data_IF_351507196565
#
_entry.id   IF_351507196565
#
_cell.length_a   1.000
_cell.length_b   1.000
_cell.length_c   1.000
_cell.angle_alpha   90.00
_cell.angle_beta   90.00
_cell.angle_gamma   90.00
#
_symmetry.space_group_name_H-M   'P 1'
#
loop_
_entity.id
_entity.type
_entity.pdbx_description
1 polymer ?
#
# COMPACT_ATOMS: atom_id res chain seq x y z
N UNK A 1 -92.52 42.14 36.09
CA UNK A 1 -92.82 41.99 34.45
C UNK A 1 -91.81 41.88 33.93
N UNK A 2 -90.86 41.00 33.43
CA UNK A 2 -90.55 40.31 32.10
C UNK A 2 -89.77 38.94 32.66
N UNK A 3 -89.88 37.74 31.69
CA UNK A 3 -89.27 36.13 31.87
C UNK A 3 -88.07 36.23 31.13
N UNK A 4 -87.12 35.12 31.37
CA UNK A 4 -86.67 34.62 30.52
C UNK A 4 -85.13 34.15 30.67
N UNK A 5 -84.70 33.06 31.12
CA UNK A 5 -83.10 31.85 31.20
C UNK A 5 -82.96 31.69 30.13
N UNK A 6 -81.73 30.61 29.68
CA UNK A 6 -80.77 30.57 30.04
C UNK A 6 -79.01 30.50 29.86
N UNK A 7 -78.08 30.65 30.49
CA UNK A 7 -76.66 30.85 29.66
C UNK A 7 -76.40 29.24 29.80
N UNK A 8 -75.93 28.17 29.12
CA UNK A 8 -75.38 27.22 29.35
C UNK A 8 -73.57 27.24 29.48
N UNK A 9 -73.10 25.77 29.79
CA UNK A 9 -72.06 25.54 30.24
C UNK A 9 -71.41 25.31 29.13
N UNK A 10 -69.61 25.57 29.32
CA UNK A 10 -68.73 24.69 28.46
C UNK A 10 -67.49 24.94 29.30
N UNK A 11 -67.06 23.61 28.89
CA UNK A 11 -65.24 23.19 29.89
C UNK A 11 -64.39 23.26 29.44
N UNK A 12 -63.54 23.88 29.79
CA UNK A 12 -61.85 23.44 29.43
C UNK A 12 -61.08 22.78 29.97
N UNK A 13 -60.53 21.39 29.23
CA UNK A 13 -59.68 20.83 30.17
C UNK A 13 -58.17 21.23 30.28
N UNK A 14 -57.63 21.29 31.06
CA UNK A 14 -55.71 21.30 31.31
C UNK A 14 -55.10 20.40 31.54
N UNK A 15 -55.08 19.33 30.99
CA UNK A 15 -53.82 18.28 31.05
C UNK A 15 -52.33 18.65 31.91
N UNK A 16 -52.44 18.23 32.77
CA UNK A 16 -50.60 18.66 32.85
C UNK A 16 -50.05 17.90 32.19
N UNK A 17 -49.01 18.17 31.30
CA UNK A 17 -48.03 17.02 30.24
C UNK A 17 -46.53 16.87 31.06
N UNK A 18 -46.17 15.96 31.31
CA UNK A 18 -45.22 15.74 32.28
C UNK A 18 -44.05 16.38 30.96
N UNK A 19 -43.11 17.10 31.28
CA UNK A 19 -41.77 17.53 30.36
C UNK A 19 -40.82 16.44 30.96
N UNK A 20 -40.33 15.60 30.25
CA UNK A 20 -39.53 14.75 30.06
C UNK A 20 -38.54 15.53 28.76
N UNK A 21 -37.56 16.06 28.84
CA UNK A 21 -36.65 16.48 28.22
C UNK A 21 -35.57 15.97 28.51
N UNK A 22 -35.76 14.66 27.41
CA UNK A 22 -34.04 14.35 26.99
C UNK A 22 -33.50 14.69 25.81
N UNK A 23 -33.65 15.78 25.38
CA UNK A 23 -32.38 15.98 24.21
C UNK A 23 -31.03 16.36 24.23
N UNK A 24 -30.46 14.99 24.44
CA UNK A 24 -29.06 14.33 23.72
C UNK A 24 -29.13 14.49 22.51
N UNK A 25 -28.26 15.70 22.17
CA UNK A 25 -27.77 15.82 20.54
C UNK A 25 -27.22 14.48 19.95
N UNK A 26 -28.07 14.30 19.44
CA UNK A 26 -27.15 12.80 18.73
C UNK A 26 -26.14 13.18 17.69
N UNK A 27 -24.99 12.62 18.67
CA UNK A 27 -23.55 12.70 18.24
C UNK A 27 -23.30 12.38 17.05
N UNK A 28 -23.37 12.98 15.79
CA UNK A 28 -23.06 12.52 14.31
C UNK A 28 -21.64 12.12 13.81
N UNK A 29 -21.41 11.00 14.05
CA UNK A 29 -20.07 10.12 14.13
C UNK A 29 -19.99 10.25 12.53
N UNK A 30 -18.63 10.41 12.04
CA UNK A 30 -18.07 10.22 10.31
C UNK A 30 -18.29 8.70 9.85
N UNK A 31 -18.50 8.24 10.92
CA UNK A 31 -17.82 6.59 10.60
C UNK A 31 -19.17 6.23 11.37
N UNK A 32 -20.10 4.97 10.83
CA UNK A 32 -21.08 4.25 11.42
C UNK A 32 -20.60 3.04 12.40
N UNK A 33 -21.24 3.34 13.54
CA UNK A 33 -21.13 1.77 14.32
C UNK A 33 -21.89 0.67 14.11
N UNK A 34 -21.29 -0.32 14.05
CA UNK A 34 -22.29 -1.37 13.66
C UNK A 34 -23.51 -1.84 14.94
N UNK A 35 -24.56 -2.60 14.77
CA UNK A 35 -25.54 -2.80 15.91
C UNK A 35 -24.69 -4.27 16.78
N UNK A 36 -23.88 -4.32 16.54
CA UNK A 36 -23.27 -5.95 16.26
C UNK A 36 -21.97 -5.85 17.31
N UNK A 37 -21.73 -4.11 17.63
CA UNK A 37 -20.47 -3.65 18.05
C UNK A 37 -21.24 -3.90 20.02
N UNK A 38 -20.10 -4.68 20.79
CA UNK A 38 -20.27 -4.67 22.09
C UNK A 38 -19.86 -4.02 23.04
N UNK A 39 -20.04 -2.99 23.31
CA UNK A 39 -19.35 -1.60 24.09
C UNK A 39 -18.65 -2.11 25.17
N UNK A 40 -17.24 -0.99 25.29
CA UNK A 40 -16.41 -1.76 26.51
C UNK A 40 -17.29 -1.56 27.81
N UNK A 41 -17.10 -2.26 28.63
CA UNK A 41 -17.59 -2.53 29.87
C UNK A 41 -17.64 -1.26 30.68
N UNK A 42 -16.61 -0.73 30.64
CA UNK A 42 -16.41 0.61 30.96
C UNK A 42 -17.23 1.99 29.82
N UNK A 43 -18.06 2.33 30.48
CA UNK A 43 -19.25 3.64 29.14
C UNK A 43 -18.12 4.48 29.17
N UNK A 44 -17.62 5.61 29.84
CA UNK A 44 -16.50 6.23 30.01
C UNK A 44 -15.53 6.63 28.75
N UNK A 45 -14.86 5.14 29.39
CA UNK A 45 -13.68 4.70 28.19
C UNK A 45 -14.28 4.55 26.81
N UNK A 46 -15.80 3.83 26.73
CA UNK A 46 -16.27 3.29 25.45
C UNK A 46 -16.48 4.90 24.84
N UNK A 47 -17.13 6.02 25.61
CA UNK A 47 -17.36 7.35 25.13
C UNK A 47 -15.88 7.84 24.46
N UNK A 48 -15.27 7.93 24.88
CA UNK A 48 -13.46 8.05 24.57
C UNK A 48 -12.77 7.88 23.67
N UNK A 49 -13.29 6.59 23.68
CA UNK A 49 -12.65 5.57 22.64
C UNK A 49 -13.57 6.06 21.03
N UNK A 50 -14.95 6.11 21.25
CA UNK A 50 -15.47 6.45 19.83
C UNK A 50 -15.59 8.21 20.12
N UNK A 51 -15.30 9.09 20.47
CA UNK A 51 -14.77 10.40 20.35
C UNK A 51 -13.37 10.84 19.64
N UNK A 52 -12.18 9.46 20.52
CA UNK A 52 -10.96 10.21 19.26
C UNK A 52 -11.22 9.42 17.97
N UNK A 53 -11.88 8.54 17.92
CA UNK A 53 -11.73 7.73 16.24
C UNK A 53 -12.57 8.49 15.50
N UNK A 54 -13.99 9.18 16.27
CA UNK A 54 -14.46 10.37 15.06
C UNK A 54 -13.73 11.37 14.76
N UNK A 55 -12.77 11.87 15.65
CA UNK A 55 -11.48 13.00 15.75
C UNK A 55 -10.53 12.40 14.57
N UNK A 56 -10.09 11.38 14.83
CA UNK A 56 -9.40 10.73 14.19
C UNK A 56 -9.67 10.65 12.47
N UNK A 57 -11.07 9.86 12.17
CA UNK A 57 -11.72 10.35 10.90
C UNK A 57 -11.95 11.54 10.13
N UNK A 58 -12.46 12.49 11.22
CA UNK A 58 -12.74 13.55 10.23
C UNK A 58 -11.20 14.40 10.28
N UNK A 59 -10.16 13.77 10.50
CA UNK A 59 -8.97 14.54 10.40
C UNK A 59 -7.86 14.02 9.69
N UNK A 60 -8.40 12.77 8.45
CA UNK A 60 -7.93 12.69 7.38
C UNK A 60 -7.31 13.51 6.56
N UNK A 61 -5.91 13.14 6.36
CA UNK A 61 -5.75 14.27 5.34
C UNK A 61 -6.63 14.24 3.58
N UNK A 62 -7.05 15.10 2.95
CA UNK A 62 -7.36 15.10 1.75
C UNK A 62 -6.73 14.19 0.90
N UNK A 63 -7.14 13.46 -0.04
CA UNK A 63 -6.97 12.98 -1.08
C UNK A 63 -5.36 13.34 -1.98
N UNK A 64 -5.66 14.35 -2.23
CA UNK A 64 -4.39 14.84 -3.33
C UNK A 64 -2.97 14.88 -2.46
N UNK A 65 -3.16 14.78 -1.16
CA UNK A 65 -1.78 14.69 -0.49
C UNK A 65 -1.00 13.29 -0.53
N UNK A 66 -1.26 12.18 -1.37
CA UNK A 66 -0.74 10.87 -1.86
C UNK A 66 0.77 11.49 -2.84
N UNK A 67 1.17 12.70 -3.43
CA UNK A 67 2.20 12.96 -3.81
C UNK A 67 3.09 13.36 -2.83
N UNK A 68 2.98 13.83 -1.78
CA UNK A 68 3.76 14.21 -0.31
C UNK A 68 4.52 13.68 0.30
N UNK A 69 5.43 12.80 -0.44
CA UNK A 69 6.25 11.82 0.54
C UNK A 69 6.78 12.29 1.66
N UNK A 70 6.71 13.58 1.76
CA UNK A 70 7.06 14.04 3.51
C UNK A 70 5.96 14.19 4.50
N UNK A 71 4.70 13.99 4.07
CA UNK A 71 3.64 14.07 4.79
C UNK A 71 3.28 12.48 5.41
N UNK A 72 3.96 11.34 4.40
CA UNK A 72 3.67 9.93 4.71
C UNK A 72 4.78 9.36 5.42
N UNK A 73 6.04 10.13 5.28
CA UNK A 73 7.29 9.61 5.69
C UNK A 73 7.53 10.21 6.96
N UNK A 74 7.06 11.49 7.74
CA UNK A 74 7.35 11.36 9.18
C UNK A 74 6.99 10.51 10.20
N UNK A 75 5.84 9.86 9.63
CA UNK A 75 5.51 8.64 10.97
C UNK A 75 4.82 7.50 10.25
N UNK A 76 5.17 6.39 11.33
CA UNK A 76 3.99 4.91 11.04
C UNK A 76 2.33 5.25 10.38
N UNK A 77 2.75 6.24 9.19
CA UNK A 77 1.09 6.52 9.31
C UNK A 77 0.23 5.77 8.99
N UNK A 78 -1.25 5.18 9.78
CA UNK A 78 -2.13 4.21 9.79
C UNK A 78 -2.59 4.97 8.38
N UNK A 79 -2.84 6.55 8.04
CA UNK A 79 -3.80 6.70 6.84
C UNK A 79 -3.57 6.49 5.62
N UNK A 80 -2.09 5.63 5.32
CA UNK A 80 -1.53 5.36 4.32
C UNK A 80 -2.14 4.04 3.42
N UNK A 81 -2.61 2.97 5.19
CA UNK A 81 -3.03 1.72 4.42
C UNK A 81 -5.10 2.09 4.18
N UNK A 82 -5.47 3.02 4.86
CA UNK A 82 -6.87 2.88 5.20
C UNK A 82 -7.28 4.34 3.91
N UNK A 83 -6.59 5.24 3.19
CA UNK A 83 -6.34 6.30 2.11
C UNK A 83 -7.26 5.57 1.17
N UNK A 84 -8.14 6.50 0.36
CA UNK A 84 -9.41 6.14 -0.52
C UNK A 84 -9.31 7.70 -1.01
N UNK A 85 -9.16 7.52 -2.55
CA UNK A 85 -9.55 8.40 -3.25
C UNK A 85 -11.30 8.54 -3.53
N UNK A 86 -11.69 7.75 -3.61
CA UNK A 86 -12.91 7.51 -3.90
C UNK A 86 -13.74 7.68 -1.73
N UNK A 87 -13.93 9.16 -2.14
CA UNK A 87 -14.54 9.24 -0.66
C UNK A 87 -16.08 8.75 -0.20
N UNK A 88 -16.61 8.00 -1.22
CA UNK A 88 -18.00 7.34 -0.72
C UNK A 88 -18.01 6.18 0.13
N UNK A 89 -16.81 5.50 0.07
CA UNK A 89 -16.49 4.51 0.94
C UNK A 89 -16.20 4.96 2.24
N UNK A 90 -17.38 4.88 2.96
CA UNK A 90 -17.47 4.94 4.75
C UNK A 90 -17.01 3.84 5.59
N UNK A 91 -16.54 4.12 6.86
CA UNK A 91 -16.08 3.43 7.98
C UNK A 91 -17.22 2.86 8.52
N UNK A 92 -17.19 1.34 9.20
CA UNK A 92 -18.08 0.94 9.87
C UNK A 92 -17.31 -0.01 10.76
N UNK A 93 -17.34 0.22 11.77
CA UNK A 93 -17.26 0.28 13.10
C UNK A 93 -17.81 -1.36 13.33
N UNK A 94 -16.99 -2.21 13.20
CA UNK A 94 -17.60 -4.04 12.80
C UNK A 94 -17.47 -4.43 14.80
N UNK A 95 -16.57 -4.26 15.28
CA UNK A 95 -15.52 -4.60 16.68
C UNK A 95 -14.84 -4.02 17.39
N UNK A 96 -14.38 -4.21 18.56
CA UNK A 96 -13.84 -3.95 19.76
C UNK A 96 -13.50 -4.61 20.25
N UNK A 97 -11.96 -5.51 20.01
CA UNK A 97 -11.73 -6.60 20.55
C UNK A 97 -10.30 -6.24 21.69
N UNK A 98 -10.71 -6.47 22.95
CA UNK A 98 -9.15 -6.86 24.09
C UNK A 98 -8.11 -7.05 23.43
N UNK A 99 -7.46 -6.74 23.84
CA UNK A 99 -5.64 -7.48 23.41
C UNK A 99 -5.03 -7.35 25.15
N UNK A 100 -3.82 -8.50 24.67
CA UNK A 100 -3.30 -8.62 25.82
C UNK A 100 -2.86 -7.81 27.03
N UNK A 101 -2.84 -6.37 25.95
CA UNK A 101 -2.88 -5.25 26.83
C UNK A 101 -4.22 -4.36 27.53
N UNK A 102 -4.53 -4.02 28.98
CA UNK A 102 -5.87 -3.72 29.62
C UNK A 102 -5.78 -2.15 28.83
N UNK A 103 -4.57 -1.66 28.47
CA UNK A 103 -5.02 -0.25 27.49
C UNK A 103 -4.74 -0.09 26.27
N UNK A 104 -5.34 -1.53 25.42
CA UNK A 104 -4.69 -1.56 23.63
C UNK A 104 -6.13 -2.64 23.52
N UNK A 105 -6.36 -1.81 22.18
CA UNK A 105 -8.04 -2.50 21.91
C UNK A 105 -7.42 -2.84 20.36
N UNK A 106 -8.26 -4.01 19.65
CA UNK A 106 -8.10 -4.07 18.31
C UNK A 106 -9.38 -3.39 17.81
N UNK A 107 -9.36 -2.50 17.21
CA UNK A 107 -10.15 -1.62 16.67
C UNK A 107 -10.98 -2.43 14.78
N UNK A 108 -11.63 -3.05 14.54
CA UNK A 108 -11.93 -3.64 13.49
C UNK A 108 -13.16 -2.81 12.26
N UNK A 109 -12.89 -2.84 11.48
CA UNK A 109 -13.36 -1.43 10.05
C UNK A 109 -14.32 -2.20 9.21
N UNK A 110 -14.79 -2.01 8.51
CA UNK A 110 -15.23 -2.46 7.03
C UNK A 110 -15.66 -0.90 6.56
N UNK A 111 -14.87 -0.77 5.53
CA UNK A 111 -15.11 0.44 4.64
C UNK A 111 -16.18 -0.03 3.19
N UNK A 112 -17.04 0.06 3.53
CA UNK A 112 -18.48 0.39 2.24
C UNK A 112 -18.78 1.38 1.50
N UNK A 113 -19.30 1.02 0.58
CA UNK A 113 -20.42 2.30 -0.09
C UNK A 113 -21.39 1.25 -0.55
N UNK A 114 -22.61 2.52 -0.83
CA UNK A 114 -23.82 2.01 -1.56
C UNK A 114 -23.23 2.05 -3.32
N UNK A 115 -23.72 1.04 -3.94
CA UNK A 115 -23.69 0.90 -5.73
C UNK A 115 -24.97 1.95 -5.89
N UNK A 116 -25.00 1.94 -7.41
CA UNK A 116 -26.35 2.45 -8.09
C UNK A 116 -27.09 1.88 -7.93
N UNK A 117 -26.93 0.56 -7.27
CA UNK A 117 -28.25 -0.44 -7.52
C UNK A 117 -28.97 -0.67 -6.08
N UNK A 118 -28.03 -0.22 -4.85
CA UNK A 118 -28.50 -0.16 -3.55
C UNK A 118 -27.78 -1.37 -2.97
N UNK A 119 -26.63 -2.44 -3.64
CA UNK A 119 -26.08 -3.74 -2.85
C UNK A 119 -24.66 -2.63 -2.35
N UNK A 120 -24.62 -3.42 -1.51
CA UNK A 120 -23.35 -3.25 -0.49
C UNK A 120 -21.84 -3.41 -1.77
N UNK A 121 -20.60 -2.28 -1.69
CA UNK A 121 -19.46 -2.80 -2.20
C UNK A 121 -18.52 -2.70 -1.17
N UNK A 122 -17.90 -4.00 -0.98
CA UNK A 122 -17.00 -3.58 0.20
C UNK A 122 -15.70 -3.31 -0.43
N UNK A 123 -14.76 -2.36 -0.19
CA UNK A 123 -13.75 -1.85 -0.14
C UNK A 123 -11.98 -3.17 0.45
N UNK A 124 -12.65 -2.88 2.06
CA UNK A 124 -11.38 -3.91 2.39
C UNK A 124 -12.34 -4.45 3.71
N UNK A 125 -11.95 -4.56 5.08
CA UNK A 125 -11.63 -4.89 6.48
C UNK A 125 -10.42 -5.00 6.97
N UNK A 126 -10.23 -3.92 7.97
CA UNK A 126 -8.97 -3.42 8.41
C UNK A 126 -8.95 -3.21 9.77
N UNK A 127 -7.74 -4.02 10.30
CA UNK A 127 -7.67 -3.85 11.60
C UNK A 127 -6.47 -2.69 12.14
N UNK A 128 -7.24 -2.04 13.17
CA UNK A 128 -5.69 -0.86 13.84
C UNK A 128 -5.87 -1.04 15.34
N UNK A 129 -4.81 -0.94 15.83
CA UNK A 129 -4.41 -0.84 16.89
C UNK A 129 -5.04 0.74 17.86
N UNK A 130 -5.82 0.50 18.80
CA UNK A 130 -6.23 1.93 19.65
C UNK A 130 -5.54 1.60 21.04
N UNK A 131 -4.74 2.54 21.51
CA UNK A 131 -3.85 3.00 22.69
C UNK A 131 -4.40 3.44 23.49
N UNK A 132 -4.77 3.38 24.78
CA UNK A 132 -4.86 4.57 25.79
C UNK A 132 -4.03 5.27 26.29
N UNK A 133 -4.20 6.75 26.60
CA UNK A 133 -3.02 7.61 26.73
C UNK A 133 -3.99 8.64 27.40
N UNK A 134 -4.16 8.52 28.73
CA UNK A 134 -4.63 9.70 29.66
C UNK A 134 -6.14 9.13 29.60
N UNK A 135 -7.29 10.17 29.20
CA UNK A 135 -8.77 10.01 28.70
C UNK A 135 -8.75 10.02 27.11
N UNK A 136 -7.44 9.67 26.51
CA UNK A 136 -7.85 9.57 25.47
C UNK A 136 -7.53 8.50 24.83
N UNK A 137 -7.65 8.18 23.08
CA UNK A 137 -7.07 6.91 22.08
C UNK A 137 -6.18 7.42 21.67
N UNK A 138 -4.84 6.87 20.75
CA UNK A 138 -4.38 7.05 19.45
C UNK A 138 -4.46 6.19 18.72
N UNK A 139 -4.42 6.09 17.65
CA UNK A 139 -4.70 4.52 16.50
C UNK A 139 -3.24 4.49 16.11
N UNK A 140 -2.86 3.45 15.88
CA UNK A 140 -1.70 2.90 15.47
C UNK A 140 -2.41 1.96 14.16
N UNK A 141 -1.26 1.57 13.05
CA UNK A 141 -1.06 0.32 12.07
C UNK A 141 -0.90 -1.06 13.50
N UNK A 142 -1.83 -2.03 13.11
CA UNK A 142 -1.56 -3.30 13.95
C UNK A 142 -0.13 -3.75 13.48
N UNK A 143 0.83 -3.34 12.84
CA UNK A 143 1.51 -4.09 12.21
C UNK A 143 2.50 -5.23 13.35
N UNK A 144 3.21 -3.64 14.07
CA UNK A 144 4.06 -4.57 15.20
C UNK A 144 3.05 -5.21 16.02
N UNK A 145 2.10 -5.04 16.37
CA UNK A 145 1.43 -6.20 17.13
C UNK A 145 1.03 -7.68 16.71
N UNK A 146 0.73 -7.84 15.28
CA UNK A 146 0.69 -9.07 13.97
C UNK A 146 2.29 -9.65 14.40
N UNK A 147 3.32 -8.74 14.68
CA UNK A 147 4.26 -9.13 14.24
C UNK A 147 5.46 -9.35 15.83
N UNK A 148 4.87 -9.41 17.05
CA UNK A 148 5.35 -9.15 18.01
C UNK A 148 6.40 -10.50 18.84
N UNK A 149 5.23 -12.28 18.21
CA UNK A 149 6.08 -13.26 18.28
C UNK A 149 6.69 -13.94 17.22
N UNK A 150 6.93 -13.20 16.20
CA UNK A 150 7.88 -13.37 14.88
C UNK A 150 8.78 -13.75 15.19
N UNK A 151 9.92 -14.79 14.57
CA UNK A 151 10.87 -15.20 14.73
C UNK A 151 11.88 -14.26 14.42
N UNK A 152 12.64 -14.17 14.74
CA UNK A 152 14.43 -12.92 14.43
C UNK A 152 15.08 -13.67 13.67
N UNK A 153 15.62 -13.87 12.67
CA UNK A 153 16.77 -14.33 12.45
C UNK A 153 18.04 -13.60 11.51
N UNK A 154 19.12 -13.44 11.51
CA UNK A 154 20.16 -12.75 10.29
C UNK A 154 21.56 -13.88 9.55
N UNK A 155 21.24 -12.65 8.94
CA UNK A 155 22.56 -13.51 7.43
C UNK A 155 23.26 -11.90 7.17
N UNK A 156 24.29 -11.90 7.94
CA UNK A 156 25.08 -10.70 7.71
C UNK A 156 24.68 -9.56 7.75
N UNK A 157 24.37 -8.37 6.78
CA UNK A 157 23.78 -7.64 6.66
C UNK A 157 21.90 -7.49 6.57
N UNK A 158 21.29 -8.39 6.21
CA UNK A 158 20.22 -8.53 6.36
C UNK A 158 19.15 -9.06 7.99
N UNK A 159 17.84 -9.00 8.17
CA UNK A 159 17.41 -9.18 9.25
C UNK A 159 16.22 -9.89 8.84
N UNK A 160 15.70 -11.10 9.24
CA UNK A 160 14.13 -11.67 9.05
C UNK A 160 13.69 -11.76 10.00
N UNK A 161 12.68 -11.29 9.49
CA UNK A 161 11.32 -11.53 10.51
C UNK A 161 10.58 -12.99 9.56
N UNK A 162 9.94 -13.71 10.51
CA UNK A 162 8.83 -15.12 9.91
C UNK A 162 7.89 -15.29 11.07
N UNK A 163 6.95 -15.64 10.48
CA UNK A 163 5.68 -16.47 11.41
C UNK A 163 6.71 -17.69 12.46
N UNK A 164 6.29 -18.28 13.26
CA UNK A 164 6.87 -19.35 14.12
C UNK A 164 6.91 -20.31 13.47
N UNK A 165 5.84 -20.34 12.17
CA UNK A 165 5.50 -22.06 11.68
C UNK A 165 5.88 -22.35 10.54
N UNK A 166 6.81 -21.18 9.92
CA UNK A 166 7.73 -21.07 8.44
C UNK A 166 8.66 -21.71 8.78
N UNK A 167 9.33 -22.05 7.65
CA UNK A 167 10.76 -22.56 7.94
C UNK A 167 11.62 -21.38 7.18
N UNK A 168 12.85 -21.26 7.70
CA UNK A 168 14.17 -20.55 7.46
C UNK A 168 14.95 -21.27 6.70
N UNK A 169 15.24 -20.58 5.28
CA UNK A 169 16.33 -21.67 4.96
C UNK A 169 17.39 -20.39 4.94
N UNK A 170 18.75 -20.25 5.50
CA UNK A 170 19.79 -19.83 5.75
C UNK A 170 20.38 -19.54 4.54
N UNK A 171 20.65 -21.07 3.32
CA UNK A 171 21.42 -20.88 2.62
C UNK A 171 20.62 -19.75 1.53
N UNK A 172 19.43 -19.32 1.74
CA UNK A 172 18.72 -18.54 0.46
C UNK A 172 18.84 -16.95 1.72
N UNK A 173 19.12 -16.94 2.67
CA UNK A 173 19.37 -15.59 3.09
C UNK A 173 20.60 -15.24 3.12
N UNK A 174 21.79 -16.16 2.77
CA UNK A 174 23.31 -16.28 2.64
C UNK A 174 23.38 -15.59 1.74
N UNK A 175 22.48 -16.11 0.54
CA UNK A 175 22.60 -15.63 -1.08
C UNK A 175 21.97 -14.43 -1.28
N UNK A 176 21.00 -13.85 -0.76
CA UNK A 176 19.85 -12.30 -0.86
C UNK A 176 21.03 -11.66 -0.23
N UNK A 177 22.35 -11.86 1.57
CA UNK A 177 23.08 -10.83 1.84
C UNK A 177 24.48 -10.50 1.06
N UNK A 178 24.70 -11.90 0.20
CA UNK A 178 25.80 -12.14 -0.74
C UNK A 178 25.52 -11.14 -2.30
N UNK A 179 23.75 -10.67 -2.54
CA UNK A 179 23.41 -10.62 -3.88
C UNK A 179 23.06 -8.48 -3.16
N UNK A 180 22.86 -8.42 -1.77
CA UNK A 180 22.98 -7.54 -1.58
C UNK A 180 24.01 -6.62 -1.53
N UNK A 181 25.40 -7.04 -1.03
CA UNK A 181 26.68 -6.82 -1.35
C UNK A 181 27.16 -6.58 -2.47
N UNK A 182 26.91 -7.67 -3.03
CA UNK A 182 27.50 -7.80 -4.48
C UNK A 182 27.17 -6.58 -5.42
N UNK A 183 25.58 -6.03 -5.14
CA UNK A 183 25.03 -4.75 -5.88
C UNK A 183 25.64 -3.92 -5.32
N UNK A 184 25.48 -3.45 -4.04
CA UNK A 184 26.29 -2.64 -3.05
C UNK A 184 27.86 -1.83 -4.05
N UNK A 185 28.36 -2.75 -3.62
CA UNK A 185 29.88 -2.98 -4.79
C UNK A 185 29.81 -2.17 -6.31
N UNK A 186 28.91 -3.19 -6.83
CA UNK A 186 28.58 -2.69 -8.45
C UNK A 186 28.04 -1.44 -8.30
N UNK A 187 28.06 -0.34 -7.76
CA UNK A 187 26.95 0.73 -7.70
C UNK A 187 28.13 1.66 -6.95
N UNK A 188 28.85 1.10 -6.51
CA UNK A 188 30.20 2.38 -5.41
C UNK A 188 29.44 2.82 -4.44
N UNK A 189 28.36 2.07 -3.31
CA UNK A 189 27.99 2.39 -2.43
C UNK A 189 28.39 1.23 -1.63
N UNK A 190 27.36 1.67 -0.40
CA UNK A 190 27.71 0.95 1.29
C UNK A 190 26.70 -0.22 1.04
N UNK A 191 26.55 -1.74 1.32
CA UNK A 191 25.56 -2.10 1.22
C UNK A 191 24.82 -1.84 2.76
N UNK A 192 23.49 -2.19 2.01
CA UNK A 192 22.66 -1.71 2.61
C UNK A 192 21.64 -2.67 3.88
N UNK A 193 21.46 -1.93 5.14
CA UNK A 193 20.58 -3.03 6.26
C UNK A 193 19.47 -3.05 6.32
N UNK A 194 19.06 -4.57 5.44
CA UNK A 194 17.49 -4.78 5.44
C UNK A 194 16.86 -5.48 6.01
N UNK A 195 15.76 -4.63 6.44
CA UNK A 195 14.37 -5.77 7.17
C UNK A 195 13.56 -6.67 6.10
N UNK A 196 13.28 -7.52 6.54
CA UNK A 196 12.83 -8.52 5.55
C UNK A 196 11.57 -9.35 6.27
N UNK A 197 10.42 -8.97 5.90
CA UNK A 197 9.30 -9.79 6.77
C UNK A 197 9.08 -10.65 5.63
N UNK A 198 9.35 -11.99 6.09
CA UNK A 198 9.15 -13.79 5.04
C UNK A 198 7.56 -14.02 5.78
N UNK A 199 6.84 -14.08 4.27
CA UNK A 199 5.02 -13.88 4.41
C UNK A 199 5.27 -15.01 3.33
N UNK A 200 4.29 -16.18 3.82
CA UNK A 200 3.70 -17.49 3.23
C UNK A 200 3.88 -17.21 1.98
N UNK A 201 2.64 -16.13 1.51
CA UNK A 201 1.50 -15.60 0.57
C UNK A 201 0.83 -14.30 0.81
N UNK A 202 0.56 -13.63 -0.40
CA UNK A 202 -0.30 -12.52 -0.11
C UNK A 202 -1.13 -12.34 0.75
N UNK A 203 -1.93 -13.33 1.48
CA UNK A 203 -2.75 -12.80 2.70
C UNK A 203 -2.38 -13.00 3.98
N UNK A 204 -1.01 -13.82 3.98
CA UNK A 204 -0.48 -13.20 4.97
C UNK A 204 0.16 -11.82 5.26
N UNK A 205 0.66 -11.38 4.34
CA UNK A 205 1.40 -10.23 3.94
C UNK A 205 0.45 -8.88 4.60
N UNK A 206 -1.09 -9.19 3.74
CA UNK A 206 -2.20 -8.14 3.75
C UNK A 206 -2.53 -8.44 5.36
N UNK A 207 -2.41 -9.24 6.18
CA UNK A 207 -2.71 -9.45 7.79
C UNK A 207 -1.99 -8.84 8.20
N UNK A 208 -0.54 -9.31 8.08
CA UNK A 208 0.48 -8.42 8.76
C UNK A 208 0.36 -6.34 8.68
N UNK A 209 -0.18 -6.28 7.62
CA UNK A 209 -0.55 -5.09 7.66
C UNK A 209 -2.00 -4.67 8.06
N UNK A 210 -2.59 -5.70 8.51
CA UNK A 210 -3.86 -5.06 9.43
C UNK A 210 -5.26 -5.50 8.81
N UNK A 211 -5.12 -6.18 7.00
CA UNK A 211 -6.60 -6.49 6.69
C UNK A 211 -6.54 -8.01 6.67
N UNK A 212 -8.40 -7.48 7.33
CA UNK A 212 -8.54 -9.02 7.38
C UNK A 212 -8.85 -9.31 5.72
N UNK A 213 -9.70 -8.32 5.21
CA UNK A 213 -9.90 -8.44 3.34
C UNK A 213 -9.55 -7.31 2.79
N UNK A 214 -8.72 -7.72 2.00
CA UNK A 214 -8.47 -6.77 0.70
C UNK A 214 -8.87 -7.51 -0.59
N UNK A 215 -9.46 -6.88 -1.92
CA UNK A 215 -9.22 -7.28 -3.44
C UNK A 215 -8.16 -8.35 -3.56
N UNK A 216 -6.82 -7.38 -3.23
CA UNK A 216 -5.11 -7.38 -3.31
C UNK A 216 -4.68 -8.89 -2.78
N UNK A 217 -5.83 -9.78 -1.80
CA UNK A 217 -5.20 -10.99 -0.66
C UNK A 217 -5.40 -12.00 -2.03
N UNK A 218 -6.24 -11.89 -3.09
CA UNK A 218 -6.61 -12.94 -3.67
C UNK A 218 -6.65 -12.59 -5.48
N UNK A 219 -5.75 -11.29 -5.40
CA UNK A 219 -5.33 -11.23 -7.08
C UNK A 219 -4.33 -11.94 -7.44
N UNK A 220 -3.03 -11.43 -6.59
CA UNK A 220 -1.89 -11.82 -7.07
C UNK A 220 -1.31 -12.67 -5.54
N UNK A 221 -0.88 -14.18 -6.14
CA UNK A 221 -0.24 -15.40 -5.39
C UNK A 221 0.98 -14.71 -4.70
N UNK A 222 1.78 -14.09 -5.54
CA UNK A 222 3.20 -13.90 -5.19
C UNK A 222 3.03 -12.31 -4.94
N UNK A 223 4.38 -11.55 -4.83
CA UNK A 223 4.55 -10.36 -4.86
C UNK A 223 5.24 -9.72 -3.57
N UNK A 224 5.73 -8.32 -3.25
CA UNK A 224 6.35 -8.19 -2.24
C UNK A 224 6.35 -6.38 -2.93
N UNK A 225 7.10 -5.99 -1.61
CA UNK A 225 7.01 -4.26 -1.87
C UNK A 225 8.36 -3.80 -0.68
N UNK A 226 8.90 -2.69 -0.99
CA UNK A 226 9.79 -1.87 -0.07
C UNK A 226 8.67 -1.42 0.89
N UNK A 227 8.48 -1.34 1.75
CA UNK A 227 8.26 0.29 2.43
C UNK A 227 9.11 0.83 3.55
N UNK A 228 9.22 2.02 3.42
CA UNK A 228 9.88 2.34 4.09
C UNK A 228 10.34 3.01 5.47
N UNK A 229 8.94 2.73 6.13
CA UNK A 229 8.99 2.93 7.61
C UNK A 229 9.43 1.30 8.14
N UNK A 230 8.73 0.28 7.34
CA UNK A 230 9.26 -1.01 8.10
C UNK A 230 10.43 -1.98 7.28
N UNK A 231 10.64 -1.72 5.75
CA UNK A 231 11.32 -2.90 5.07
C UNK A 231 10.94 -3.54 4.02
N UNK A 232 11.26 -4.65 4.01
CA UNK A 232 10.92 -5.52 2.63
C UNK A 232 9.59 -6.27 3.30
N UNK A 233 8.22 -6.33 2.17
CA UNK A 233 7.41 -7.03 2.60
C UNK A 233 7.02 -8.18 1.74
N UNK A 234 7.37 -9.53 1.88
CA UNK A 234 7.29 -10.22 1.26
C UNK A 234 6.33 -11.38 1.05
N UNK A 235 5.84 -12.04 0.11
CA UNK A 235 4.52 -12.86 -0.16
C UNK A 235 4.90 -14.13 -0.63
N UNK A 236 5.97 -14.05 -1.43
CA UNK A 236 7.10 -14.91 -2.38
C UNK A 236 7.24 -16.31 -1.15
N UNK A 237 7.02 -16.40 -0.01
CA UNK A 237 7.54 -17.81 1.01
C UNK A 237 9.00 -17.93 0.48
N UNK A 238 9.90 -17.17 0.36
CA UNK A 238 11.21 -17.51 0.15
C UNK A 238 12.57 -16.33 0.68
N UNK A 239 13.28 -16.63 1.46
CA UNK A 239 14.33 -15.41 1.67
C UNK A 239 15.32 -14.72 0.55
N UNK A 240 14.83 -15.10 -0.42
CA UNK A 240 15.45 -14.52 -2.05
C UNK A 240 14.56 -13.93 -2.62
N UNK A 241 14.48 -12.90 -2.26
CA UNK A 241 14.09 -11.68 -3.28
C UNK A 241 14.97 -10.32 -4.07
N UNK A 242 15.63 -10.89 -4.86
CA UNK A 242 16.90 -9.72 -5.36
C UNK A 242 15.86 -8.17 -5.89
N UNK A 243 14.38 -8.82 -6.42
CA UNK A 243 14.22 -7.43 -7.25
C UNK A 243 13.83 -6.73 -6.15
N UNK A 244 12.87 -6.90 -4.71
CA UNK A 244 13.09 -5.76 -4.03
C UNK A 244 14.11 -5.47 -2.90
N UNK A 245 15.54 -6.15 -3.09
CA UNK A 245 16.54 -5.65 -2.92
C UNK A 245 17.27 -4.53 -3.56
N UNK A 246 16.88 -4.51 -4.96
CA UNK A 246 17.40 -3.53 -5.94
C UNK A 246 16.61 -2.27 -5.53
N UNK A 247 15.53 -2.46 -5.15
CA UNK A 247 14.80 -1.15 -4.56
C UNK A 247 15.18 -0.20 -3.51
N UNK A 248 16.36 -0.50 -2.79
CA UNK A 248 16.79 0.26 -2.01
C UNK A 248 18.15 1.18 -2.35
N UNK A 249 18.80 0.83 -3.87
CA UNK A 249 19.91 1.37 -4.21
C UNK A 249 19.33 3.00 -4.75
N UNK A 250 18.36 3.05 -5.85
CA UNK A 250 18.17 4.39 -6.58
C UNK A 250 17.89 5.38 -5.68
N UNK A 251 17.54 5.63 -4.68
CA UNK A 251 17.71 6.57 -3.47
C UNK A 251 19.54 7.10 -3.22
N UNK A 252 20.57 6.00 -3.38
CA UNK A 252 21.86 6.25 -2.97
C UNK A 252 22.46 6.99 -3.72
N UNK A 253 21.82 6.82 -5.46
CA UNK A 253 22.58 7.28 -6.34
C UNK A 253 21.97 8.56 -6.80
N UNK A 254 21.09 9.13 -6.40
CA UNK A 254 20.40 10.35 -6.78
C UNK A 254 19.27 10.56 -6.45
N UNK A 255 19.15 12.12 -5.70
CA UNK A 255 18.20 12.80 -5.05
C UNK A 255 16.58 12.81 -5.93
N UNK A 256 16.58 12.54 -6.92
CA UNK A 256 15.92 12.78 -8.50
C UNK A 256 14.72 11.99 -8.56
N UNK A 257 15.27 10.02 -8.02
CA UNK A 257 14.50 9.40 -8.47
C UNK A 257 13.22 8.86 -8.54
N UNK A 258 11.87 9.54 -8.94
CA UNK A 258 10.80 9.53 -9.18
C UNK A 258 9.72 8.96 -10.15
N UNK A 259 11.04 8.52 -11.71
CA UNK A 259 10.31 7.71 -12.87
C UNK A 259 10.15 6.42 -12.51
N UNK A 260 8.79 5.82 -12.35
CA UNK A 260 8.68 4.30 -11.62
C UNK A 260 9.03 3.24 -13.18
N UNK A 261 9.07 3.63 -14.28
CA UNK A 261 9.73 2.74 -15.29
C UNK A 261 10.80 2.50 -15.12
N UNK A 262 11.99 3.61 -14.80
CA UNK A 262 13.54 3.46 -14.52
C UNK A 262 14.01 2.56 -13.21
N UNK A 263 12.65 2.83 -12.04
CA UNK A 263 12.85 2.09 -10.97
C UNK A 263 12.63 0.74 -10.67
N UNK A 264 11.66 0.56 -11.53
CA UNK A 264 11.37 -0.91 -11.89
C UNK A 264 11.65 -1.80 -12.44
N UNK A 265 12.54 -0.70 -13.84
CA UNK A 265 13.19 -1.49 -14.50
C UNK A 265 14.62 -1.68 -13.83
N UNK A 266 15.39 -0.87 -13.17
CA UNK A 266 16.69 -1.09 -12.33
C UNK A 266 16.43 -2.38 -11.21
N UNK A 267 15.26 -2.45 -10.93
CA UNK A 267 15.23 -3.69 -10.05
C UNK A 267 14.78 -4.93 -10.96
N UNK A 268 14.25 -4.73 -11.81
CA UNK A 268 14.35 -6.24 -12.59
C UNK A 268 15.73 -6.62 -13.58
N UNK A 269 17.03 -5.30 -13.79
CA UNK A 269 17.64 -5.20 -14.54
C UNK A 269 18.64 -6.27 -13.40
N UNK A 270 18.91 -5.26 -11.87
CA UNK A 270 19.65 -6.12 -11.24
C UNK A 270 19.35 -7.47 -10.47
N UNK A 271 17.98 -7.39 -10.46
CA UNK A 271 17.39 -9.16 -9.53
C UNK A 271 16.29 -9.99 -10.33
N UNK A 272 15.84 -8.92 -11.44
CA UNK A 272 14.88 -9.96 -12.29
C UNK A 272 13.48 -9.85 -11.45
N UNK A 273 12.86 -10.70 -12.35
CA UNK A 273 11.11 -10.30 -11.41
C UNK A 273 10.18 -11.95 -11.49
N UNK A 274 9.61 -12.14 -10.61
CA UNK A 274 8.38 -13.50 -10.54
C UNK A 274 9.17 -14.85 -11.51
N UNK A 275 10.63 -15.07 -10.45
CA UNK A 275 11.61 -15.84 -11.19
C UNK A 275 12.25 -15.93 -12.46
N UNK A 276 12.25 -14.87 -13.31
CA UNK A 276 13.06 -14.68 -14.48
C UNK A 276 13.60 -13.57 -14.12
N UNK A 277 15.04 -14.33 -15.12
CA UNK A 277 16.19 -13.19 -15.29
C UNK A 277 15.59 -12.15 -16.46
N UNK A 278 16.24 -10.74 -16.25
CA UNK A 278 15.89 -9.79 -17.76
C UNK A 278 16.02 -10.64 -18.81
N UNK A 279 17.06 -11.26 -18.69
CA UNK A 279 17.05 -11.93 -20.28
C UNK A 279 16.20 -13.21 -20.61
N UNK A 280 15.55 -13.79 -20.11
CA UNK A 280 14.56 -14.64 -19.95
C UNK A 280 13.34 -13.97 -20.31
N UNK A 281 12.77 -13.25 -19.51
CA UNK A 281 12.31 -11.47 -20.21
C UNK A 281 11.72 -10.86 -21.30
N UNK A 282 13.08 -10.78 -21.58
CA UNK A 282 13.48 -10.09 -23.16
C UNK A 282 13.36 -11.34 -24.67
N UNK A 283 13.66 -12.78 -24.15
CA UNK A 283 13.53 -13.54 -25.32
C UNK A 283 11.84 -14.17 -25.20
N UNK A 284 10.71 -14.39 -24.43
CA UNK A 284 9.75 -14.06 -24.19
C UNK A 284 8.79 -12.91 -24.73
N UNK A 285 9.41 -11.87 -24.34
CA UNK A 285 9.26 -10.46 -24.87
C UNK A 285 9.51 -10.33 -26.40
N UNK A 286 9.91 -10.76 -26.96
CA UNK A 286 10.68 -10.81 -28.50
C UNK A 286 10.08 -11.98 -29.43
N UNK A 287 9.34 -12.90 -29.27
CA UNK A 287 8.33 -13.93 -29.51
C UNK A 287 7.21 -13.39 -29.54
N UNK A 288 6.75 -12.57 -28.34
CA UNK A 288 5.44 -12.16 -28.17
C UNK A 288 4.99 -11.58 -29.38
N UNK A 289 6.46 -10.29 -29.22
CA UNK A 289 6.10 -9.03 -30.19
C UNK A 289 6.27 -9.62 -31.67
N UNK A 290 7.03 -10.86 -31.83
CA UNK A 290 6.58 -11.04 -33.56
C UNK A 290 5.82 -11.77 -33.91
N UNK A 291 4.79 -12.45 -33.14
CA UNK A 291 3.03 -12.97 -33.05
C UNK A 291 2.43 -11.73 -33.19
N UNK A 292 2.91 -10.66 -32.62
CA UNK A 292 2.15 -9.53 -32.39
C UNK A 292 2.82 -7.94 -33.20
N UNK A 293 2.92 -8.19 -33.76
CA UNK A 293 3.46 -6.88 -34.97
C UNK A 293 3.08 -5.68 -34.55
N UNK A 294 1.63 -5.81 -34.61
CA UNK A 294 0.86 -4.34 -34.40
C UNK A 294 1.31 -3.92 -32.98
N UNK A 295 1.39 -4.40 -31.30
CA UNK A 295 1.35 -4.14 -30.54
C UNK A 295 2.31 -2.45 -30.80
N UNK A 296 2.02 -2.00 -30.00
CA UNK A 296 2.27 -0.74 -29.56
C UNK A 296 3.49 -0.57 -28.15
N UNK A 297 4.49 -0.60 -27.65
CA UNK A 297 5.50 -0.73 -27.15
C UNK A 297 5.52 0.55 -26.46
N UNK A 298 5.75 1.84 -26.77
CA UNK A 298 5.33 3.36 -26.31
C UNK A 298 3.81 3.36 -25.43
N UNK A 299 3.14 2.70 -25.87
CA UNK A 299 1.42 3.11 -25.48
C UNK A 299 1.60 2.23 -23.94
N UNK A 300 2.21 0.88 -24.56
CA UNK A 300 2.12 -0.12 -22.98
C UNK A 300 2.85 -0.14 -22.02
N UNK A 301 3.76 0.33 -22.41
CA UNK A 301 4.83 0.87 -21.18
C UNK A 301 4.06 1.87 -20.06
N UNK A 302 3.17 2.35 -20.42
CA UNK A 302 2.90 3.10 -19.46
C UNK A 302 1.17 2.91 -18.69
N UNK A 303 0.93 2.01 -19.59
CA UNK A 303 -0.53 1.44 -19.29
C UNK A 303 -0.77 0.43 -18.42
N UNK A 304 0.20 0.13 -17.56
CA UNK A 304 0.58 -0.90 -16.47
C UNK A 304 0.14 -2.78 -17.70
N UNK A 305 0.31 -2.40 -18.52
CA UNK A 305 0.10 -3.57 -19.57
C UNK A 305 1.21 -4.71 -19.10
N UNK A 306 0.35 -6.30 -19.36
CA UNK A 306 1.73 -7.29 -19.58
C UNK A 306 1.79 -8.03 -20.96
N UNK A 307 3.36 -7.75 -21.05
CA UNK A 307 3.78 -8.73 -22.41
C UNK A 307 3.02 -9.86 -22.65
N UNK A 308 3.47 -10.95 -21.29
CA UNK A 308 3.29 -12.13 -21.64
C UNK A 308 2.68 -12.14 -19.83
N UNK A 309 1.47 -12.89 -19.54
CA UNK A 309 1.16 -13.21 -18.16
C UNK A 309 1.90 -12.98 -16.99
N UNK A 310 1.84 -11.97 -16.42
CA UNK A 310 2.44 -11.40 -15.27
C UNK A 310 4.24 -10.97 -15.36
N UNK A 311 4.19 -10.37 -16.44
CA UNK A 311 5.58 -9.44 -16.88
C UNK A 311 5.19 -8.53 -17.39
N UNK A 312 4.79 -7.48 -16.62
CA UNK A 312 4.77 -5.96 -17.23
C UNK A 312 5.65 -5.61 -18.46
N UNK A 313 5.21 -4.62 -19.23
CA UNK A 313 6.09 -3.81 -20.45
C UNK A 313 7.31 -2.79 -19.67
N UNK A 314 6.99 -2.34 -18.72
CA UNK A 314 7.64 -1.39 -18.01
C UNK A 314 8.91 -2.23 -17.30
N UNK A 315 9.03 -3.05 -16.63
CA UNK A 315 10.10 -3.94 -16.22
C UNK A 315 10.92 -4.31 -16.94
N UNK A 316 10.30 -5.22 -18.24
CA UNK A 316 11.20 -5.65 -19.79
C UNK A 316 12.00 -4.33 -20.03
N UNK A 317 11.16 -3.51 -20.52
CA UNK A 317 11.95 -2.10 -21.28
C UNK A 317 12.35 -1.36 -20.51
N UNK A 318 12.02 -1.35 -18.94
CA UNK A 318 12.68 -0.40 -18.27
C UNK A 318 14.10 -0.99 -18.20
N UNK A 319 13.89 -2.57 -17.21
CA UNK A 319 15.36 -3.07 -17.50
C UNK A 319 16.22 -3.38 -18.57
N UNK A 320 16.05 -3.43 -19.72
CA UNK A 320 16.38 -3.64 -20.92
C UNK A 320 16.77 -2.06 -21.56
N UNK A 321 16.52 -0.81 -21.00
CA UNK A 321 17.13 0.75 -21.23
C UNK A 321 17.75 0.86 -19.50
N UNK A 322 18.18 0.47 -18.64
CA UNK A 322 18.69 0.38 -17.71
C UNK A 322 20.21 -0.21 -18.44
N UNK A 323 20.17 -2.03 -18.35
CA UNK A 323 21.13 -2.51 -19.35
C UNK A 323 21.90 -1.72 -20.21
N UNK A 324 21.10 -1.09 -21.54
CA UNK A 324 22.14 -0.43 -22.66
C UNK A 324 22.63 0.70 -21.79
N UNK A 325 21.74 1.41 -21.08
CA UNK A 325 22.78 2.31 -20.53
C UNK A 325 24.23 2.49 -19.49
N UNK A 326 24.21 1.09 -18.69
CA UNK A 326 25.50 0.87 -18.52
C UNK A 326 25.90 -0.16 -19.46
N UNK A 327 25.79 -0.29 -20.41
CA UNK A 327 27.01 -0.76 -21.55
C UNK A 327 27.75 0.07 -22.18
N UNK A 328 26.96 1.34 -22.26
CA UNK A 328 27.12 2.56 -23.08
C UNK A 328 28.15 3.34 -22.14
N UNK A 329 27.42 3.74 -20.69
CA UNK A 329 28.72 4.59 -19.80
C UNK A 329 28.17 4.46 -18.66
N UNK A 330 28.31 2.70 -18.43
CA UNK A 330 28.88 1.91 -17.20
C UNK A 330 27.29 2.63 -16.27
N UNK A 331 28.12 2.50 -14.69
CA UNK A 331 27.14 3.31 -13.49
C UNK A 331 26.57 4.76 -14.14
N UNK A 332 27.20 5.53 -14.93
CA UNK A 332 26.84 6.86 -15.10
C UNK A 332 25.44 7.15 -16.08
N UNK A 333 25.70 5.99 -16.85
CA UNK A 333 24.05 6.03 -18.00
C UNK A 333 23.08 5.37 -16.91
N UNK A 334 23.18 4.34 -16.10
CA UNK A 334 22.08 4.17 -15.08
C UNK A 334 21.71 5.51 -13.99
N UNK A 335 22.74 6.22 -13.74
CA UNK A 335 22.28 7.84 -12.99
C UNK A 335 21.14 8.34 -13.44
N UNK A 336 21.96 8.78 -15.02
CA UNK A 336 20.94 9.74 -16.01
C UNK A 336 19.50 8.97 -15.66
N UNK A 337 19.28 7.76 -16.30
CA UNK A 337 18.12 7.37 -16.08
C UNK A 337 17.37 7.59 -15.12
N UNK A 338 17.78 7.30 -13.70
CA UNK A 338 17.25 7.29 -12.58
C UNK A 338 17.00 8.81 -12.20
N UNK A 339 17.73 9.71 -12.55
CA UNK A 339 17.60 11.07 -12.23
C UNK A 339 15.98 11.69 -13.25
N UNK A 340 16.08 10.66 -13.86
CA UNK A 340 14.40 11.22 -14.63
C UNK A 340 12.77 11.39 -13.43
N UNK A 341 12.55 12.09 -13.77
CA UNK A 341 11.12 12.57 -13.20
C UNK A 341 9.94 11.80 -13.67
N UNK A 342 8.80 12.43 -13.09
CA UNK A 342 7.96 11.33 -13.26
C UNK A 342 6.85 11.54 -14.80
N UNK A 343 7.00 12.70 -15.59
CA UNK A 343 6.33 12.35 -16.43
C UNK A 343 6.28 11.36 -17.59
N UNK A 344 5.82 11.28 -18.49
CA UNK A 344 6.03 10.39 -19.97
C UNK A 344 7.18 11.86 -20.56
N UNK A 345 6.73 13.15 -20.60
CA UNK A 345 7.65 14.33 -21.08
C UNK A 345 9.18 13.35 -20.95
N UNK A 346 9.49 13.70 -19.70
CA UNK A 346 10.84 13.35 -18.35
C UNK A 346 11.03 12.15 -19.15
N UNK A 347 10.36 10.89 -19.40
CA UNK A 347 11.03 10.05 -19.80
C UNK A 347 11.85 9.77 -21.35
N UNK A 348 11.22 10.31 -22.20
CA UNK A 348 11.05 10.49 -23.60
C UNK A 348 12.82 11.20 -23.56
N UNK A 349 12.72 12.46 -22.83
CA UNK A 349 13.80 13.53 -22.40
C UNK A 349 15.18 12.52 -22.03
N UNK A 350 15.04 12.27 -21.02
CA UNK A 350 16.15 11.12 -20.35
C UNK A 350 16.47 10.34 -21.64
N UNK A 351 15.56 9.09 -22.35
CA UNK A 351 15.63 8.62 -23.59
C UNK A 351 16.25 8.86 -24.54
N UNK A 352 16.02 10.09 -25.03
CA UNK A 352 16.80 10.75 -26.16
C UNK A 352 18.42 11.24 -25.75
N UNK A 353 18.52 11.88 -24.82
CA UNK A 353 19.88 12.23 -23.97
C UNK A 353 21.07 11.08 -23.97
N UNK A 354 20.22 10.08 -23.08
CA UNK A 354 21.25 8.66 -22.97
C UNK A 354 21.48 8.08 -24.64
N UNK A 355 20.21 7.84 -25.08
CA UNK A 355 20.10 6.55 -26.26
C UNK A 355 20.71 7.31 -28.04
N UNK A 356 19.88 8.57 -27.33
CA UNK A 356 20.12 9.57 -28.96
C UNK A 356 18.37 9.35 -29.64
N UNK A 357 17.44 8.76 -29.21
CA UNK A 357 16.12 7.96 -29.76
C UNK A 357 15.18 8.42 -29.39
N UNK A 358 14.28 9.56 -30.56
CA UNK A 358 13.42 10.43 -30.10
C UNK A 358 12.01 9.47 -29.93
N UNK A 359 11.18 10.09 -29.14
CA UNK A 359 9.86 8.90 -29.24
C UNK A 359 9.24 8.36 -30.04
N UNK A 360 9.46 9.14 -31.39
CA UNK A 360 8.66 8.39 -32.66
C UNK A 360 9.67 7.38 -33.12
N UNK A 361 10.25 7.13 -32.66
CA UNK A 361 11.52 6.19 -33.28
C UNK A 361 11.65 5.04 -31.63
N UNK A 362 11.13 5.23 -30.86
CA UNK A 362 11.31 4.44 -29.80
C UNK A 362 10.83 3.20 -29.74
N UNK A 363 9.40 2.79 -30.04
CA UNK A 363 8.98 1.74 -30.94
C UNK A 363 9.74 0.95 -31.59
N UNK A 364 10.47 1.27 -32.81
CA UNK A 364 11.85 0.68 -33.81
C UNK A 364 12.77 0.53 -33.06
N UNK A 365 13.25 1.45 -32.52
CA UNK A 365 14.75 1.34 -31.50
C UNK A 365 14.60 0.05 -30.50
N UNK A 366 13.59 -0.32 -29.70
CA UNK A 366 13.40 -1.14 -29.01
C UNK A 366 13.43 -2.67 -29.28
N UNK A 367 12.92 -2.84 -30.63
CA UNK A 367 12.38 -4.06 -31.33
C UNK A 367 13.63 -4.43 -31.96
N UNK A 368 14.28 -3.34 -32.49
CA UNK A 368 15.93 -3.37 -33.11
C UNK A 368 16.78 -4.15 -31.74
N UNK A 369 16.80 -3.69 -30.79
CA UNK A 369 17.33 -3.93 -29.53
C UNK A 369 17.22 -5.86 -28.80
N UNK A 370 15.59 -5.99 -29.11
CA UNK A 370 15.28 -7.22 -28.52
C UNK A 370 15.73 -7.62 -29.12
N UNK A 371 15.91 -7.76 -30.86
CA UNK A 371 16.56 -8.91 -31.81
C UNK A 371 17.63 -10.01 -31.47
N UNK A 372 18.53 -8.71 -30.50
CA UNK A 372 19.86 -9.64 -29.82
C UNK A 372 19.40 -10.47 -28.78
N UNK A 373 18.52 -10.90 -28.28
CA UNK A 373 18.03 -11.85 -27.60
C UNK A 373 17.48 -13.20 -27.86
#
# INVERSE_FOLDING_TARGET
>A
MKFLQPLLLALSISALACSSQNNGEKTTFVFHINSSVVPLQNPVEYDSVLSSLNTFFKNQPPSQSRHSQEYFSSHRNIYRDIHLEDTSYKPSLLHILPTDVDTQYIMKFAFMKQDVNGFSDLRFIYNMLARKEGTRFSFHRIFDYNTRDWVKQHAGTMTYYYHPSNIFNRKLAEQSDSFNIALAKRLEVEPEKITYYKCQNAIELFKLKGFDYTRGMYRDTIGGRVEDDIGILSANNSEWYPHEIAHYYPPKLTDHCRNSIFLEGFATYAGGTHYYSLNEMLRLTKEYLRLHPQTDIVKNIFEENDVVSHVPYMYVFGGLLCKLAEEKESLNGIKKLLESYFSEMDFYQVVEEVFGVRKDDFNTFMRQELEKY
#
